data_IF_149197784747
#
_entry.id   IF_149197784747
#
_cell.length_a   1.000
_cell.length_b   1.000
_cell.length_c   1.000
_cell.angle_alpha   90.00
_cell.angle_beta   90.00
_cell.angle_gamma   90.00
#
_symmetry.space_group_name_H-M   'P 1'
#
loop_
_entity.id
_entity.type
_entity.pdbx_description
1 polymer ?
#
# COMPACT_ATOMS: atom_id res chain seq x y z
N UNK A 1 3.73 1.95 7.94
CA UNK A 1 2.59 2.80 8.81
C UNK A 1 1.38 2.54 8.06
N UNK A 2 0.69 1.89 8.49
CA UNK A 2 -1.11 2.10 7.90
C UNK A 2 -1.60 3.12 8.70
N UNK A 3 -2.18 3.53 7.40
CA UNK A 3 -3.25 4.80 8.00
C UNK A 3 -4.18 4.04 8.58
N UNK A 4 -4.89 4.92 9.77
CA UNK A 4 -6.42 4.50 10.85
C UNK A 4 -7.22 4.50 9.34
N UNK A 5 -8.13 3.61 10.06
CA UNK A 5 -9.94 3.95 8.82
C UNK A 5 -10.17 5.04 8.87
N UNK A 6 -10.16 5.43 10.02
CA UNK A 6 -10.65 7.31 10.17
C UNK A 6 -10.19 8.03 9.41
N UNK A 7 -8.00 7.48 8.95
CA UNK A 7 -7.87 8.45 8.02
C UNK A 7 -8.03 8.44 6.48
N UNK A 8 -8.19 6.87 6.32
CA UNK A 8 -8.71 6.53 5.44
C UNK A 8 -9.87 6.73 4.57
N UNK A 9 -10.68 6.95 5.44
CA UNK A 9 -12.61 7.71 5.34
C UNK A 9 -12.27 9.03 5.19
N UNK A 10 -11.38 10.12 6.12
CA UNK A 10 -11.33 10.80 5.43
C UNK A 10 -10.45 11.45 4.18
N UNK A 11 -9.53 10.57 4.09
CA UNK A 11 -8.96 11.07 2.74
C UNK A 11 -9.73 11.02 1.26
N UNK A 12 -10.44 9.60 1.65
CA UNK A 12 -11.86 9.06 0.83
C UNK A 12 -12.40 10.35 0.12
N UNK A 13 -12.93 11.16 1.61
CA UNK A 13 -14.14 12.09 1.63
C UNK A 13 -13.76 13.17 1.07
N UNK A 14 -12.30 13.32 1.16
CA UNK A 14 -11.36 14.85 0.57
C UNK A 14 -11.26 14.37 -0.96
N UNK A 15 -10.94 13.42 -1.69
CA UNK A 15 -11.03 12.77 -2.89
C UNK A 15 -11.79 13.07 -3.68
N UNK A 16 -13.00 12.78 -2.98
CA UNK A 16 -14.53 12.66 -3.70
C UNK A 16 -15.29 14.07 -3.57
N UNK A 17 -14.77 14.79 -2.48
CA UNK A 17 -15.24 16.07 -2.97
C UNK A 17 -14.76 16.97 -3.97
N UNK A 18 -13.05 16.77 -3.56
CA UNK A 18 -12.23 17.58 -4.57
C UNK A 18 -12.52 17.03 -6.42
N UNK A 19 -13.17 16.06 -6.71
CA UNK A 19 -13.22 15.21 -7.79
C UNK A 19 -14.70 15.58 -8.30
N UNK A 20 -16.10 15.76 -7.76
CA UNK A 20 -17.12 16.61 -7.52
C UNK A 20 -16.96 18.10 -8.15
N UNK A 21 -15.92 18.77 -6.91
CA UNK A 21 -16.26 19.98 -6.97
C UNK A 21 -15.07 20.60 -8.18
N UNK A 22 -14.35 19.89 -8.84
CA UNK A 22 -13.67 20.04 -9.87
C UNK A 22 -14.93 19.53 -11.41
N UNK A 23 -15.73 18.93 -11.06
CA UNK A 23 -16.54 18.54 -12.53
C UNK A 23 -16.10 17.75 -12.91
N UNK A 24 -15.71 16.96 -13.11
CA UNK A 24 -14.44 15.77 -13.24
C UNK A 24 -15.31 14.47 -13.15
N UNK A 25 -16.42 13.99 -12.22
CA UNK A 25 -17.07 12.86 -12.13
C UNK A 25 -18.73 13.53 -12.02
N UNK A 26 -19.43 12.88 -11.83
CA UNK A 26 -21.20 13.04 -11.88
C UNK A 26 -21.41 11.80 -10.70
N UNK A 27 -21.93 12.39 -9.94
CA UNK A 27 -22.00 11.01 -8.80
C UNK A 27 -23.54 11.48 -8.54
N UNK A 28 -24.30 10.25 -8.45
CA UNK A 28 -25.69 10.01 -8.37
C UNK A 28 -25.71 9.82 -6.64
N UNK A 29 -25.04 8.74 -6.30
CA UNK A 29 -24.89 8.46 -5.28
C UNK A 29 -23.60 8.25 -4.28
N UNK A 30 -23.36 9.66 -3.47
CA UNK A 30 -22.31 10.00 -2.88
C UNK A 30 -21.73 8.57 -1.82
N UNK A 31 -22.59 8.29 -1.32
CA UNK A 31 -22.37 7.13 -0.11
C UNK A 31 -21.81 6.06 -0.71
N UNK A 32 -22.31 5.45 -2.26
CA UNK A 32 -21.63 3.97 -2.43
C UNK A 32 -20.33 4.95 -2.74
N UNK A 33 -20.13 5.97 -3.50
CA UNK A 33 -18.72 5.87 -3.92
C UNK A 33 -17.63 6.21 -3.02
N UNK A 34 -18.36 7.07 -2.07
CA UNK A 34 -16.96 6.97 -0.74
C UNK A 34 -16.65 5.58 -0.55
N UNK A 35 -17.82 4.63 -0.16
CA UNK A 35 -17.34 3.41 -0.11
C UNK A 35 -16.87 2.85 -0.73
N UNK A 36 -16.80 2.28 -1.94
CA UNK A 36 -15.92 1.83 -3.02
C UNK A 36 -14.46 2.39 -2.82
N UNK A 37 -14.40 3.57 -2.75
CA UNK A 37 -13.05 4.24 -2.43
C UNK A 37 -12.55 4.30 -1.61
N UNK A 38 -12.84 3.93 0.39
CA UNK A 38 -12.44 3.34 0.83
C UNK A 38 -12.08 1.65 0.96
N UNK A 39 -12.76 0.79 0.54
CA UNK A 39 -12.50 -0.41 0.39
C UNK A 39 -11.25 -0.42 -0.82
N UNK A 40 -11.36 0.35 -2.23
CA UNK A 40 -10.41 0.45 -2.61
C UNK A 40 -9.05 0.39 -2.23
N UNK A 41 -9.30 1.64 -1.60
CA UNK A 41 -7.88 2.21 -0.24
C UNK A 41 -7.17 0.67 0.05
N UNK A 42 -8.38 0.52 1.07
CA UNK A 42 -8.21 -0.35 2.22
C UNK A 42 -7.34 -1.70 1.40
N UNK A 43 -8.15 -2.58 0.52
CA UNK A 43 -7.56 -3.85 -0.12
C UNK A 43 -5.76 -3.15 -0.85
N UNK A 44 -5.78 -2.26 -1.48
CA UNK A 44 -4.22 -1.33 -1.34
C UNK A 44 -3.10 -1.85 -0.62
N UNK A 45 -3.63 -0.87 0.78
CA UNK A 45 -2.72 -1.30 2.01
C UNK A 45 -2.64 -2.96 2.13
N UNK A 46 -3.76 -3.89 2.36
CA UNK A 46 -3.78 -5.32 2.38
C UNK A 46 -2.71 -5.83 1.56
N UNK A 47 -3.14 -5.82 0.20
CA UNK A 47 -1.95 -6.27 -0.72
C UNK A 47 -0.65 -5.57 -0.67
N UNK A 48 -0.26 -4.71 0.36
CA UNK A 48 1.34 -3.65 0.67
C UNK A 48 1.37 -4.14 1.55
N UNK A 49 1.05 -4.62 2.59
CA UNK A 49 1.25 -5.15 3.78
C UNK A 49 1.58 -7.04 3.73
N UNK A 50 1.13 -7.95 2.89
CA UNK A 50 1.22 -8.97 2.46
C UNK A 50 2.55 -8.91 2.19
N UNK A 51 3.09 -8.17 0.92
CA UNK A 51 4.07 -7.93 -0.04
C UNK A 51 4.91 -7.88 1.30
N UNK A 52 5.01 -6.72 2.42
CA UNK A 52 5.82 -6.35 3.35
C UNK A 52 6.10 -7.37 4.46
N UNK A 53 5.44 -8.53 4.75
CA UNK A 53 5.01 -9.78 4.82
C UNK A 53 6.15 -10.88 4.20
N UNK A 54 5.84 -10.94 3.22
CA UNK A 54 6.55 -11.86 2.17
C UNK A 54 7.97 -11.88 1.86
N UNK A 55 8.41 -10.19 2.02
CA UNK A 55 9.85 -9.25 2.07
C UNK A 55 10.72 -10.01 3.26
N UNK A 56 9.51 -9.69 4.47
CA UNK A 56 10.34 -10.25 5.90
C UNK A 56 10.49 -11.66 6.12
N UNK A 57 9.43 -12.46 5.19
CA UNK A 57 10.06 -13.78 5.54
C UNK A 57 10.56 -14.43 4.74
N UNK A 58 11.22 -13.75 3.97
CA UNK A 58 12.62 -14.06 2.43
C UNK A 58 13.67 -13.65 3.47
N UNK A 59 13.65 -11.84 3.55
CA UNK A 59 15.05 -11.93 4.79
C UNK A 59 15.04 -12.76 6.18
N UNK A 60 14.09 -13.13 6.70
CA UNK A 60 14.66 -14.20 8.15
C UNK A 60 15.15 -15.41 7.80
N UNK A 61 14.65 -16.03 6.27
CA UNK A 61 14.85 -17.22 5.37
C UNK A 61 16.84 -16.70 5.35
N UNK A 62 16.84 -15.78 4.82
CA UNK A 62 18.24 -15.42 4.23
C UNK A 62 19.35 -14.77 5.47
N UNK A 63 18.77 -14.27 6.82
CA UNK A 63 19.22 -13.71 7.50
C UNK A 63 20.44 -14.14 8.22
N UNK A 64 21.51 -15.29 8.10
CA UNK A 64 22.25 -16.09 8.47
C UNK A 64 23.42 -15.62 6.78
N UNK A 65 23.64 -15.18 5.96
CA UNK A 65 23.83 -14.88 4.35
C UNK A 65 24.17 -13.21 4.88
N UNK A 66 23.02 -12.71 5.27
CA UNK A 66 23.15 -10.85 5.61
C UNK A 66 23.89 -10.61 6.16
N UNK A 67 23.85 -11.35 7.71
CA UNK A 67 24.91 -11.36 8.47
C UNK A 67 26.66 -11.90 8.23
N UNK A 68 26.46 -12.65 7.29
CA UNK A 68 27.54 -13.25 6.67
C UNK A 68 28.52 -12.03 5.79
N UNK A 69 27.22 -11.07 4.93
CA UNK A 69 27.87 -10.05 4.38
C UNK A 69 27.75 -8.72 4.56
N UNK A 70 27.65 -8.37 5.98
CA UNK A 70 27.87 -7.20 6.87
C UNK A 70 26.78 -6.05 5.90
N UNK A 71 25.76 -6.48 5.42
CA UNK A 71 24.33 -5.53 4.44
C UNK A 71 24.02 -5.35 5.88
N UNK A 72 23.18 -3.92 5.81
CA UNK A 72 22.12 -3.54 6.97
C UNK A 72 20.87 -4.29 6.14
N UNK A 73 19.99 -4.61 7.14
CA UNK A 73 18.64 -5.04 7.34
C UNK A 73 17.71 -4.96 6.31
N UNK A 74 17.77 -2.96 6.62
CA UNK A 74 16.95 -1.93 6.21
C UNK A 74 17.19 -1.67 4.31
N UNK A 75 18.52 -2.27 3.87
CA UNK A 75 18.97 -1.77 1.90
C UNK A 75 18.35 -2.78 1.33
N UNK A 76 19.06 -3.94 2.41
CA UNK A 76 18.27 -5.58 1.60
C UNK A 76 16.70 -5.37 1.50
N UNK A 77 15.63 -4.76 2.61
CA UNK A 77 14.67 -4.35 3.11
C UNK A 77 14.03 -3.95 1.73
N UNK A 78 14.86 -2.71 1.26
CA UNK A 78 14.43 -2.00 0.62
C UNK A 78 14.54 -2.46 -1.34
N UNK A 79 15.52 -3.27 -1.08
CA UNK A 79 16.32 -4.21 -2.56
C UNK A 79 15.09 -5.23 -3.08
N UNK A 80 14.87 -6.02 -1.63
CA UNK A 80 14.13 -6.95 -1.88
C UNK A 80 12.17 -6.19 -2.48
N UNK A 81 11.90 -5.44 -1.28
CA UNK A 81 10.40 -4.80 -2.09
C UNK A 81 10.50 -4.34 -3.31
N UNK A 82 11.67 -3.79 -3.90
CA UNK A 82 11.72 -2.85 -4.54
C UNK A 82 11.55 -4.44 -6.10
N UNK A 83 12.18 -5.35 -5.85
CA UNK A 83 12.20 -6.20 -6.78
C UNK A 83 11.17 -7.04 -6.78
N UNK A 84 10.33 -7.73 -5.45
CA UNK A 84 8.98 -8.19 -5.40
C UNK A 84 8.01 -7.49 -6.00
N UNK A 85 7.87 -6.05 -5.92
CA UNK A 85 6.70 -5.28 -6.62
C UNK A 85 6.96 -5.35 -7.86
N UNK A 86 8.22 -5.32 -8.48
CA UNK A 86 8.43 -5.30 -10.12
C UNK A 86 7.72 -6.67 -10.79
N UNK A 87 7.86 -7.66 -9.84
CA UNK A 87 7.74 -9.40 -10.59
C UNK A 87 6.47 -9.29 -9.99
N UNK A 88 5.84 -8.67 -8.95
CA UNK A 88 3.94 -8.57 -9.01
C UNK A 88 3.89 -7.92 -9.77
N UNK A 89 4.04 -6.61 -10.32
CA UNK A 89 3.62 -5.46 -11.14
C UNK A 89 2.84 -4.86 -10.07
N UNK A 90 3.50 -4.47 -9.01
CA UNK A 90 2.70 -3.35 -7.79
C UNK A 90 3.57 -1.88 -7.92
N UNK A 91 2.44 -1.10 -7.93
CA UNK A 91 2.87 -0.35 -8.14
C UNK A 91 3.45 0.71 -6.58
N UNK A 92 4.75 0.95 -6.47
CA UNK A 92 4.86 1.26 -5.15
C UNK A 92 4.97 2.70 -5.03
#
# INVERSE_FOLDING_TARGET
>A
MRLNRNQIEHLSFVILRTLIKEGKILVEDKTRVLEDIINLITEEFVKEDKLDQEVREILNKHMDEIRKGNIEYQTMFKMIKTKLAKERNIVI
#
